data_IF_516969637051
#
_entry.id   IF_516969637051
#
_cell.length_a   1.000
_cell.length_b   1.000
_cell.length_c   1.000
_cell.angle_alpha   90.00
_cell.angle_beta   90.00
_cell.angle_gamma   90.00
#
_symmetry.space_group_name_H-M   'P 1'
#
loop_
_entity.id
_entity.type
_entity.pdbx_description
1 polymer ?
#
# COMPACT_ATOMS: atom_id res chain seq x y z
N UNK A 1 6.31 -12.03 -30.48
CA UNK A 1 5.61 -13.05 -29.80
C UNK A 1 4.58 -12.36 -28.80
N UNK A 2 3.92 -12.27 -28.23
CA UNK A 2 3.05 -11.66 -27.22
C UNK A 2 3.85 -12.37 -26.07
N UNK A 3 4.83 -12.03 -25.00
CA UNK A 3 5.59 -12.63 -24.25
C UNK A 3 4.75 -12.25 -22.63
N UNK A 4 4.83 -13.66 -21.82
CA UNK A 4 4.13 -13.45 -20.38
C UNK A 4 5.14 -12.71 -19.70
N UNK A 5 4.51 -11.45 -18.95
CA UNK A 5 5.06 -10.64 -18.48
C UNK A 5 4.56 -10.83 -16.98
N UNK A 6 5.59 -11.33 -16.24
CA UNK A 6 5.65 -11.38 -14.56
C UNK A 6 4.98 -10.23 -13.36
N UNK A 7 4.28 -10.36 -13.00
CA UNK A 7 3.89 -9.22 -12.32
C UNK A 7 4.00 -9.03 -10.70
N UNK A 8 4.30 -10.57 -10.25
CA UNK A 8 4.24 -11.26 -8.92
C UNK A 8 4.98 -12.11 -8.86
N UNK A 9 6.41 -12.13 -8.02
CA UNK A 9 6.73 -13.45 -7.60
C UNK A 9 7.44 -13.78 -6.18
N UNK A 10 7.60 -14.91 -6.24
CA UNK A 10 7.71 -15.25 -5.02
C UNK A 10 8.96 -16.89 -4.76
N UNK A 11 9.86 -16.59 -3.98
CA UNK A 11 10.96 -17.37 -4.48
C UNK A 11 10.82 -18.05 -2.79
N UNK A 12 9.97 -20.05 -2.37
CA UNK A 12 10.74 -20.64 -1.94
C UNK A 12 11.59 -21.35 -1.17
N UNK A 13 12.33 -21.51 0.03
CA UNK A 13 13.07 -22.67 0.23
C UNK A 13 12.49 -23.18 1.09
N UNK A 14 12.75 -24.38 1.06
CA UNK A 14 12.42 -25.31 2.27
C UNK A 14 14.05 -25.34 3.61
N UNK A 15 13.61 -25.23 4.66
CA UNK A 15 14.83 -24.98 5.49
C UNK A 15 15.56 -26.29 5.90
N UNK A 16 14.81 -27.38 6.02
CA UNK A 16 15.10 -29.04 6.39
C UNK A 16 16.16 -29.56 5.52
N UNK A 17 15.51 -28.75 4.24
CA UNK A 17 16.34 -29.69 2.89
C UNK A 17 17.73 -29.70 2.85
N UNK A 18 18.36 -29.86 3.54
CA UNK A 18 19.83 -30.23 3.31
C UNK A 18 20.57 -30.40 2.43
N UNK A 19 19.81 -31.44 1.76
CA UNK A 19 20.18 -32.98 1.26
C UNK A 19 18.92 -33.42 0.06
N UNK A 20 17.65 -32.64 -0.08
CA UNK A 20 16.73 -32.68 -1.08
C UNK A 20 16.50 -32.27 -2.58
N UNK A 21 15.88 -32.58 -3.34
CA UNK A 21 16.45 -32.06 -4.61
C UNK A 21 15.16 -30.93 -4.97
N UNK A 22 14.81 -30.57 -4.15
CA UNK A 22 13.40 -29.40 -4.33
C UNK A 22 13.78 -28.14 -3.41
N UNK A 23 15.43 -27.63 -3.00
CA UNK A 23 15.25 -26.60 -2.21
C UNK A 23 14.70 -25.55 -2.26
N UNK A 24 14.22 -25.45 -4.14
CA UNK A 24 13.74 -23.92 -4.26
C UNK A 24 13.04 -23.94 -5.54
N UNK A 25 11.94 -23.17 -5.06
CA UNK A 25 10.49 -23.15 -5.88
C UNK A 25 9.81 -21.32 -5.97
N UNK A 26 9.89 -21.40 -7.79
CA UNK A 26 9.40 -20.01 -7.59
C UNK A 26 8.16 -19.70 -7.93
N UNK A 27 7.24 -19.55 -7.39
CA UNK A 27 5.97 -18.90 -8.09
C UNK A 27 5.49 -17.44 -8.35
N UNK A 28 5.45 -17.31 -9.59
CA UNK A 28 5.36 -16.43 -10.55
C UNK A 28 3.68 -15.73 -11.05
N UNK A 29 2.94 -14.72 -10.55
CA UNK A 29 2.04 -14.14 -11.33
C UNK A 29 2.04 -13.88 -12.73
N UNK A 30 1.67 -14.27 -13.52
CA UNK A 30 2.17 -13.54 -15.07
C UNK A 30 0.64 -13.16 -15.93
N UNK A 31 1.18 -12.37 -16.15
CA UNK A 31 0.26 -11.27 -17.31
C UNK A 31 0.78 -12.29 -19.05
N UNK A 32 -0.23 -11.85 -19.34
CA UNK A 32 -0.18 -11.59 -21.15
C UNK A 32 -1.44 -10.32 -21.30
N UNK A 33 -1.42 -9.49 -21.64
CA UNK A 33 -1.99 -8.15 -22.27
C UNK A 33 -2.38 -8.95 -23.91
N UNK A 34 -3.54 -8.57 -24.07
CA UNK A 34 -4.29 -9.04 -25.22
C UNK A 34 -5.41 -8.05 -25.73
N UNK A 35 -5.75 -7.91 -27.16
CA UNK A 35 -6.69 -6.76 -27.56
C UNK A 35 -7.56 -6.52 -26.25
N UNK A 36 -8.17 -7.09 -25.62
CA UNK A 36 -9.69 -6.93 -25.17
C UNK A 36 -9.48 -7.32 -23.78
N UNK A 37 -8.47 -7.25 -23.50
CA UNK A 37 -7.72 -7.25 -21.83
C UNK A 37 -6.57 -7.96 -21.24
N UNK A 38 -6.25 -8.17 -19.97
CA UNK A 38 -5.10 -8.92 -19.74
C UNK A 38 -5.89 -10.59 -19.32
N UNK A 39 -4.94 -11.53 -19.74
CA UNK A 39 -4.82 -13.45 -19.55
C UNK A 39 -3.78 -13.14 -18.32
N UNK A 40 -4.42 -14.59 -17.45
CA UNK A 40 -3.28 -14.21 -16.07
C UNK A 40 -3.15 -15.76 -15.79
N UNK A 41 -2.38 -16.42 -15.37
CA UNK A 41 -1.71 -17.82 -14.73
C UNK A 41 -0.95 -17.36 -13.76
N UNK A 42 -0.60 -18.78 -12.66
CA UNK A 42 0.19 -18.76 -12.07
C UNK A 42 1.33 -19.71 -12.13
N UNK A 43 2.71 -19.10 -12.61
CA UNK A 43 3.90 -20.35 -12.77
C UNK A 43 4.33 -20.69 -11.81
N UNK A 44 4.72 -21.84 -11.64
CA UNK A 44 5.62 -22.57 -10.77
C UNK A 44 6.90 -23.08 -11.17
N UNK A 45 7.94 -22.50 -10.73
CA UNK A 45 9.68 -22.71 -11.21
C UNK A 45 9.86 -23.97 -10.21
N UNK A 46 10.66 -24.95 -10.25
CA UNK A 46 11.13 -25.72 -9.01
C UNK A 46 12.70 -25.44 -9.79
N UNK A 47 14.03 -25.42 -8.81
CA UNK A 47 14.99 -25.55 -9.09
C UNK A 47 15.32 -27.16 -9.30
N UNK A 48 16.21 -27.43 -10.43
CA UNK A 48 16.94 -29.07 -10.32
C UNK A 48 18.75 -28.73 -9.53
N UNK A 49 18.75 -29.59 -9.39
CA UNK A 49 20.15 -29.52 -8.69
C UNK A 49 21.32 -29.17 -9.98
N UNK A 50 21.49 -28.43 -10.09
CA UNK A 50 22.56 -27.54 -10.86
C UNK A 50 23.64 -26.34 -10.53
N UNK A 51 24.53 -25.78 -10.60
CA UNK A 51 25.47 -24.71 -9.92
C UNK A 51 24.85 -23.75 -9.63
N UNK A 52 23.94 -23.33 -10.87
CA UNK A 52 23.11 -22.06 -11.02
C UNK A 52 21.66 -22.04 -10.95
N UNK A 53 21.32 -22.39 -9.88
CA UNK A 53 19.78 -22.41 -9.12
C UNK A 53 18.78 -21.30 -9.33
N UNK A 54 19.57 -19.84 -10.02
CA UNK A 54 19.03 -19.03 -10.04
C UNK A 54 18.38 -18.47 -11.65
N UNK A 55 19.01 -19.17 -12.38
CA UNK A 55 18.95 -19.03 -13.79
C UNK A 55 17.80 -20.32 -14.29
N UNK A 56 17.71 -21.11 -13.17
CA UNK A 56 16.57 -21.94 -13.70
C UNK A 56 15.55 -22.07 -13.54
N UNK A 57 15.44 -20.35 -12.51
CA UNK A 57 13.85 -20.34 -12.33
C UNK A 57 13.11 -19.61 -13.23
N UNK A 58 13.98 -19.08 -14.38
CA UNK A 58 13.18 -18.69 -15.63
C UNK A 58 11.81 -19.51 -16.72
N UNK A 59 10.87 -20.28 -16.08
CA UNK A 59 10.46 -20.96 -17.35
C UNK A 59 9.11 -21.91 -16.67
N UNK A 60 8.81 -21.36 -15.51
CA UNK A 60 7.78 -22.56 -14.02
C UNK A 60 6.59 -22.83 -15.57
N UNK A 61 6.18 -24.31 -14.84
CA UNK A 61 4.92 -24.92 -15.43
C UNK A 61 3.43 -24.00 -14.75
N UNK A 62 2.87 -23.43 -15.79
CA UNK A 62 1.47 -22.82 -15.06
C UNK A 62 0.60 -23.75 -14.45
N UNK A 63 0.28 -23.33 -13.53
CA UNK A 63 -0.52 -24.08 -12.51
C UNK A 63 -2.36 -24.70 -13.04
N UNK A 64 -2.56 -23.43 -14.09
CA UNK A 64 -3.85 -23.47 -14.70
C UNK A 64 -3.66 -23.93 -16.33
N UNK A 65 -4.50 -24.73 -16.51
CA UNK A 65 -4.20 -25.33 -18.32
C UNK A 65 -5.05 -24.18 -18.85
N UNK A 66 -5.96 -23.41 -18.52
CA UNK A 66 -7.15 -22.48 -19.09
C UNK A 66 -6.45 -21.07 -18.35
N UNK A 67 -6.76 -19.79 -18.90
CA UNK A 67 -6.54 -18.20 -19.07
C UNK A 67 -7.78 -17.80 -17.76
N UNK A 68 -6.98 -17.44 -17.09
CA UNK A 68 -8.09 -16.90 -15.52
C UNK A 68 -7.74 -15.49 -15.86
N UNK A 69 -8.99 -14.85 -15.11
CA UNK A 69 -9.39 -13.63 -14.89
C UNK A 69 -8.51 -13.28 -13.42
N UNK A 70 -7.55 -11.91 -13.87
CA UNK A 70 -7.16 -11.34 -12.64
C UNK A 70 -7.36 -11.82 -11.17
N UNK A 71 -8.19 -11.59 -11.09
CA UNK A 71 -8.82 -12.07 -9.40
C UNK A 71 -8.92 -14.09 -9.24
N UNK A 72 -9.22 -14.48 -10.42
CA UNK A 72 -8.90 -16.27 -9.80
C UNK A 72 -7.40 -16.43 -10.02
N UNK A 73 -6.81 -15.81 -10.64
CA UNK A 73 -5.28 -15.92 -10.96
C UNK A 73 -4.98 -15.68 -9.16
N UNK A 74 -4.99 -14.49 -8.69
CA UNK A 74 -4.52 -13.98 -7.36
C UNK A 74 -5.19 -15.16 -6.35
N UNK A 75 -5.98 -15.68 -6.46
CA UNK A 75 -6.52 -16.67 -5.76
C UNK A 75 -5.87 -17.97 -5.62
N UNK A 76 -5.77 -18.57 -6.70
CA UNK A 76 -4.49 -19.31 -7.12
C UNK A 76 -3.11 -19.15 -6.70
N UNK A 77 -2.85 -18.42 -6.79
CA UNK A 77 -1.48 -17.81 -5.68
C UNK A 77 -1.59 -17.83 -4.43
N UNK A 78 -2.79 -17.46 -3.73
CA UNK A 78 -2.71 -17.61 -2.51
C UNK A 78 -2.95 -18.84 -2.06
N UNK A 79 -3.87 -19.29 -2.92
CA UNK A 79 -3.98 -21.27 -2.52
C UNK A 79 -2.54 -21.81 -2.55
N UNK A 80 -1.89 -21.62 -3.58
CA UNK A 80 -0.83 -22.43 -3.91
C UNK A 80 0.33 -22.03 -2.58
N UNK A 81 0.58 -20.85 -2.32
CA UNK A 81 1.39 -20.47 -1.39
C UNK A 81 1.40 -20.83 0.04
N UNK A 82 0.17 -20.96 0.37
CA UNK A 82 -0.35 -22.10 1.55
C UNK A 82 -0.11 -23.17 1.57
N UNK A 83 -0.16 -23.79 0.40
CA UNK A 83 -0.23 -25.29 0.40
C UNK A 83 1.43 -25.22 0.20
N UNK A 84 2.29 -24.26 -0.12
CA UNK A 84 3.97 -25.14 -0.07
C UNK A 84 4.33 -24.52 1.11
N UNK A 85 3.66 -23.76 1.98
CA UNK A 85 3.70 -23.19 3.27
C UNK A 85 3.31 -24.70 4.24
N UNK A 86 2.55 -25.06 4.43
CA UNK A 86 2.23 -26.41 4.68
C UNK A 86 2.74 -27.60 4.80
N UNK A 87 3.62 -27.27 3.31
CA UNK A 87 4.45 -28.32 3.23
C UNK A 87 6.07 -28.00 3.98
N UNK A 88 6.15 -26.69 4.27
CA UNK A 88 7.29 -26.77 5.13
C UNK A 88 8.33 -25.56 4.62
N UNK A 89 7.63 -25.18 3.31
CA UNK A 89 8.34 -24.33 2.08
C UNK A 89 8.27 -22.32 3.07
N UNK A 90 9.34 -22.35 3.28
CA UNK A 90 9.34 -20.61 3.64
C UNK A 90 9.92 -19.79 2.33
N UNK A 91 9.27 -18.47 2.39
CA UNK A 91 9.90 -17.55 1.39
C UNK A 91 11.20 -17.26 1.88
N UNK A 92 11.92 -17.73 0.72
CA UNK A 92 13.73 -17.43 0.59
C UNK A 92 13.95 -16.65 0.89
N UNK A 93 13.27 -15.14 0.64
CA UNK A 93 13.91 -13.53 0.85
C UNK A 93 13.00 -12.87 1.94
N UNK A 94 12.50 -13.46 2.95
CA UNK A 94 12.41 -13.13 4.51
C UNK A 94 13.36 -12.91 5.16
N UNK A 95 14.72 -13.05 4.80
CA UNK A 95 16.18 -12.94 5.49
C UNK A 95 16.77 -11.55 5.32
N UNK A 96 16.47 -11.19 4.21
CA UNK A 96 17.39 -10.03 3.98
C UNK A 96 16.39 -8.24 4.04
N UNK A 97 15.21 -8.55 3.84
CA UNK A 97 14.42 -7.68 3.68
C UNK A 97 13.21 -7.59 4.79
N UNK A 98 13.16 -6.87 5.85
CA UNK A 98 12.05 -6.74 6.66
C UNK A 98 10.65 -7.24 6.56
N UNK A 99 10.61 -7.85 5.10
CA UNK A 99 8.85 -7.83 4.80
C UNK A 99 7.99 -9.18 5.37
N UNK A 100 8.64 -9.96 5.97
CA UNK A 100 7.96 -10.76 7.10
C UNK A 100 6.83 -10.85 7.64
N UNK A 101 7.35 -9.78 8.62
CA UNK A 101 6.93 -9.34 10.01
C UNK A 101 5.67 -8.45 9.83
N UNK A 102 5.93 -8.01 8.60
CA UNK A 102 5.08 -6.64 8.18
C UNK A 102 4.23 -7.49 7.44
N UNK A 103 3.44 -8.25 6.33
CA UNK A 103 3.12 -8.82 5.13
C UNK A 103 1.84 -8.57 6.06
N UNK A 104 1.26 -8.63 6.87
CA UNK A 104 -0.19 -8.29 7.52
C UNK A 104 -0.76 -7.42 7.38
N UNK A 105 0.52 -6.22 7.54
CA UNK A 105 0.18 -4.32 7.82
C UNK A 105 0.18 -4.08 5.77
N UNK A 106 1.20 -4.21 4.92
CA UNK A 106 0.65 -4.51 3.46
C UNK A 106 -0.51 -4.86 3.37
N UNK A 107 -1.20 -6.28 3.44
CA UNK A 107 -2.50 -6.69 3.20
C UNK A 107 -3.67 -5.77 3.73
N UNK A 108 -3.65 -5.27 5.11
CA UNK A 108 -4.28 -4.45 6.04
C UNK A 108 -4.41 -2.82 4.91
N UNK A 109 -3.05 -2.48 4.16
CA UNK A 109 -2.92 -1.20 3.70
C UNK A 109 -3.78 -1.33 2.50
N UNK A 110 -3.31 -2.75 1.71
CA UNK A 110 -3.62 -2.88 0.32
C UNK A 110 -5.59 -3.18 0.39
N UNK A 111 -5.74 -3.88 1.68
CA UNK A 111 -7.43 -3.59 2.09
C UNK A 111 -8.47 -2.21 2.17
N UNK A 112 -6.85 -1.40 2.76
CA UNK A 112 -8.11 -0.34 2.93
C UNK A 112 -7.95 0.20 1.37
N UNK A 113 -7.21 -0.02 0.94
CA UNK A 113 -7.01 0.39 -0.93
C UNK A 113 -8.11 0.12 -1.44
N UNK A 114 -8.83 -1.23 -1.12
CA UNK A 114 -10.19 -1.76 -1.93
C UNK A 114 -10.73 -2.35 -1.15
N UNK A 115 -11.86 -1.42 -0.31
CA UNK A 115 -12.84 -1.83 0.78
C UNK A 115 -13.64 -2.36 -0.28
N UNK A 116 -13.98 -3.59 0.28
CA UNK A 116 -15.22 -4.64 0.14
C UNK A 116 -16.22 -3.50 -0.01
N UNK A 117 -17.24 -3.67 -0.98
CA UNK A 117 -18.57 -2.72 -1.25
C UNK A 117 -19.58 -2.33 0.09
N UNK A 118 -19.59 -3.68 0.97
CA UNK A 118 -20.10 -3.65 2.05
C UNK A 118 -18.98 -2.60 3.61
N UNK A 119 -18.13 -2.70 3.29
CA UNK A 119 -17.29 -2.36 4.43
C UNK A 119 -17.85 -0.48 5.03
N UNK A 120 -18.34 -1.11 6.25
CA UNK A 120 -19.15 0.28 6.95
C UNK A 120 -17.83 0.58 7.90
N UNK A 121 -16.86 0.20 8.14
CA UNK A 121 -15.81 0.79 9.13
C UNK A 121 -14.53 1.56 8.33
N UNK A 122 -13.99 2.48 8.56
CA UNK A 122 -13.15 3.09 7.90
C UNK A 122 -11.82 2.26 7.76
N UNK A 123 -11.38 2.53 6.47
CA UNK A 123 -10.21 1.50 6.56
C UNK A 123 -8.93 2.16 7.59
N UNK A 124 -8.89 3.82 8.04
CA UNK A 124 -8.03 4.14 8.75
C UNK A 124 -8.43 3.66 10.63
N UNK A 125 -9.89 3.48 10.66
CA UNK A 125 -9.90 3.00 11.96
C UNK A 125 -9.37 1.52 12.31
N UNK A 126 -9.99 0.28 11.28
CA UNK A 126 -9.12 -0.60 10.90
C UNK A 126 -7.75 -0.97 11.55
N UNK A 127 -7.06 0.12 10.57
CA UNK A 127 -5.47 0.24 10.44
C UNK A 127 -5.14 0.32 12.14
N UNK A 128 -5.63 1.62 12.69
CA UNK A 128 -5.52 2.11 13.99
C UNK A 128 -5.99 0.85 15.30
N UNK A 129 -7.08 0.35 14.80
CA UNK A 129 -7.28 -0.88 15.27
C UNK A 129 -6.72 -1.85 15.78
N UNK A 130 -6.03 -2.35 14.51
CA UNK A 130 -5.00 -3.62 14.55
C UNK A 130 -3.98 -3.17 14.84
N UNK A 131 -3.43 -1.99 14.76
CA UNK A 131 -1.88 -2.00 15.32
C UNK A 131 -1.56 -1.29 16.55
N UNK A 132 -2.76 -0.69 17.41
CA UNK A 132 -3.19 0.06 18.44
C UNK A 132 -3.43 -1.42 19.30
N UNK A 133 -4.25 -2.31 18.91
CA UNK A 133 -4.45 -3.85 19.82
C UNK A 133 -3.32 -4.92 19.70
N UNK A 134 -2.02 -4.54 19.01
CA UNK A 134 -1.00 -5.39 18.92
C UNK A 134 -0.07 -4.82 19.88
N UNK A 135 -0.57 -3.91 20.43
CA UNK A 135 0.63 -2.98 21.43
C UNK A 135 2.18 -2.60 21.56
N UNK A 136 2.26 -2.30 19.94
CA UNK A 136 3.58 -1.81 18.91
C UNK A 136 4.59 -0.89 19.92
N UNK A 137 5.55 -1.50 19.85
CA UNK A 137 6.33 0.07 20.46
C UNK A 137 6.63 1.17 19.63
N UNK A 138 6.57 2.24 19.31
CA UNK A 138 6.40 3.27 18.02
C UNK A 138 7.75 2.62 16.89
N UNK A 139 9.11 2.51 17.52
CA UNK A 139 9.88 2.15 16.30
C UNK A 139 9.32 0.96 15.98
N UNK A 140 8.88 -0.49 16.47
CA UNK A 140 8.39 -1.15 15.55
C UNK A 140 7.05 -0.71 14.82
N UNK A 141 6.37 0.61 15.07
CA UNK A 141 4.90 1.02 13.64
C UNK A 141 5.69 1.41 13.08
N UNK A 142 6.81 2.23 13.21
CA UNK A 142 7.86 2.92 11.99
C UNK A 142 8.74 2.03 11.35
N UNK A 143 9.30 0.94 11.60
CA UNK A 143 9.79 0.16 10.83
C UNK A 143 8.36 -0.31 10.06
N UNK A 144 7.36 -0.88 10.73
CA UNK A 144 6.61 -1.47 9.55
C UNK A 144 5.55 -0.17 8.44
N UNK A 145 5.51 0.65 8.86
CA UNK A 145 5.25 1.52 8.13
C UNK A 145 6.09 2.02 7.11
N UNK A 146 7.58 2.10 7.55
CA UNK A 146 8.45 2.47 6.23
C UNK A 146 8.88 1.19 4.94
N UNK A 147 8.67 -0.09 5.69
CA UNK A 147 8.66 -1.24 4.84
C UNK A 147 7.51 -1.44 4.35
N UNK A 148 6.47 -1.32 4.29
CA UNK A 148 4.80 -0.64 3.44
C UNK A 148 4.94 0.03 2.53
N UNK A 149 5.95 1.01 3.06
CA UNK A 149 6.17 2.84 1.78
C UNK A 149 7.67 1.57 0.94
N UNK A 150 8.47 0.72 1.24
CA UNK A 150 9.89 0.83 0.77
C UNK A 150 10.53 1.75 0.92
N UNK A 151 10.52 2.50 2.02
CA UNK A 151 11.99 3.23 2.65
C UNK A 151 12.41 2.98 2.91
N UNK A 152 13.55 3.36 3.94
CA UNK A 152 14.67 3.11 4.65
C UNK A 152 13.87 4.07 6.09
N UNK A 153 13.99 2.88 7.32
CA UNK A 153 13.33 3.97 8.83
C UNK A 153 13.80 5.33 8.70
N UNK A 154 15.19 5.42 8.34
CA UNK A 154 15.28 7.02 8.73
C UNK A 154 14.66 8.08 7.64
N UNK A 155 14.11 7.72 6.32
CA UNK A 155 13.65 8.44 5.73
C UNK A 155 11.68 8.34 5.80
N UNK A 156 11.52 7.32 6.56
CA UNK A 156 10.69 7.72 7.12
C UNK A 156 10.47 8.55 8.48
N UNK A 157 11.27 8.65 9.26
CA UNK A 157 11.49 9.47 10.20
C UNK A 157 11.51 11.12 9.49
N UNK A 158 12.91 11.09 8.93
CA UNK A 158 13.45 12.05 8.23
C UNK A 158 12.75 12.27 6.72
N UNK A 159 11.44 12.66 6.04
CA UNK A 159 10.91 12.83 4.89
C UNK A 159 11.39 13.81 4.17
N UNK A 160 11.99 14.29 2.85
CA UNK A 160 12.38 14.97 1.74
C UNK A 160 11.41 15.07 1.01
N UNK A 161 11.36 16.46 0.23
CA UNK A 161 9.71 16.46 -1.16
C UNK A 161 10.45 15.15 -2.24
N UNK A 162 11.57 14.95 -2.38
CA UNK A 162 11.92 13.42 -3.04
C UNK A 162 11.30 12.07 -3.10
N UNK A 163 11.18 12.17 -1.81
CA UNK A 163 11.37 11.14 -0.91
C UNK A 163 9.39 10.63 -0.93
N UNK A 164 9.01 12.17 -0.57
CA UNK A 164 7.21 11.51 -0.64
C UNK A 164 7.05 11.35 -2.37
N UNK A 165 7.42 12.52 -3.32
CA UNK A 165 7.61 11.85 -4.43
C UNK A 165 7.48 10.71 -5.42
N UNK A 166 8.10 9.85 -4.73
CA UNK A 166 8.13 8.71 -4.99
C UNK A 166 7.09 7.63 -4.46
N UNK A 167 6.55 7.97 -3.29
CA UNK A 167 5.54 6.71 -2.31
C UNK A 167 4.13 7.23 -3.37
N UNK A 168 3.17 5.92 -3.50
CA UNK A 168 2.43 5.59 -4.01
C UNK A 168 1.28 6.72 -2.87
N UNK A 169 0.55 7.77 -4.25
CA UNK A 169 -0.63 8.42 -3.60
C UNK A 169 -1.60 7.97 -2.85
N UNK A 170 -2.08 6.42 -3.14
CA UNK A 170 -2.82 5.69 -2.51
C UNK A 170 -2.56 5.14 -1.51
N UNK A 171 -1.16 4.49 -0.99
CA UNK A 171 -0.34 4.21 -0.08
C UNK A 171 -0.49 5.34 0.95
N UNK A 172 0.08 6.30 0.64
CA UNK A 172 0.14 7.74 1.30
C UNK A 172 -1.49 8.03 1.78
N UNK A 173 -2.34 8.25 1.28
CA UNK A 173 -4.14 8.18 1.54
C UNK A 173 -4.06 7.35 2.40
N UNK A 174 -3.71 6.27 3.00
CA UNK A 174 -4.02 5.29 4.12
C UNK A 174 -3.24 5.70 5.20
N UNK A 175 -2.44 5.85 5.17
CA UNK A 175 -0.78 6.00 6.23
C UNK A 175 -0.66 7.25 6.48
N UNK A 176 -1.13 8.13 6.14
CA UNK A 176 -0.73 9.20 6.52
C UNK A 176 -1.78 10.37 7.63
N UNK A 177 -2.91 9.56 7.24
CA UNK A 177 -3.89 10.21 8.31
C UNK A 177 -4.06 9.26 9.61
N UNK A 178 -3.08 8.00 9.59
CA UNK A 178 -2.85 6.88 10.69
C UNK A 178 -1.93 7.56 11.37
N UNK A 179 -0.28 8.12 10.38
CA UNK A 179 0.57 8.48 11.22
C UNK A 179 -0.41 9.95 12.13
N UNK A 180 -1.12 10.92 11.54
CA UNK A 180 -1.07 12.28 11.85
C UNK A 180 -1.91 12.00 13.08
N UNK A 181 -2.81 10.91 12.98
CA UNK A 181 -4.06 10.62 14.17
C UNK A 181 -3.44 9.81 15.36
N UNK A 182 -2.46 9.27 14.83
CA UNK A 182 -1.97 8.46 16.41
C UNK A 182 -2.02 9.39 17.98
N UNK A 183 -2.21 8.37 18.50
CA UNK A 183 -1.86 8.40 20.13
C UNK A 183 -0.37 8.74 20.69
N UNK A 184 0.20 8.05 20.08
CA UNK A 184 1.41 8.18 20.32
C UNK A 184 2.11 9.44 19.65
N UNK A 185 2.80 10.31 20.72
CA UNK A 185 3.13 11.57 19.98
C UNK A 185 4.20 11.39 19.01
N UNK A 186 5.38 10.36 19.07
CA UNK A 186 6.23 10.16 18.39
C UNK A 186 5.95 9.97 17.21
N UNK A 187 5.46 9.17 16.77
CA UNK A 187 4.27 8.28 15.61
C UNK A 187 3.60 9.71 15.11
N UNK A 188 2.84 10.51 15.58
CA UNK A 188 2.09 11.78 14.59
C UNK A 188 3.13 13.30 14.55
N UNK A 189 4.44 12.91 14.99
CA UNK A 189 5.52 14.16 14.61
C UNK A 189 6.68 13.49 13.15
N UNK A 190 6.28 11.93 13.51
CA UNK A 190 6.38 11.22 11.81
C UNK A 190 5.66 12.00 10.73
N UNK A 191 3.91 11.76 11.07
CA UNK A 191 3.07 11.95 10.08
C UNK A 191 3.33 13.68 10.01
N UNK A 192 3.08 14.37 10.90
CA UNK A 192 3.12 15.92 10.63
C UNK A 192 4.20 16.15 9.97
N UNK A 193 5.59 15.74 10.02
CA UNK A 193 6.35 16.23 9.13
C UNK A 193 6.56 15.84 7.70
N UNK A 194 5.84 15.05 7.53
CA UNK A 194 5.61 14.13 5.78
C UNK A 194 4.54 15.30 5.55
N UNK A 195 3.66 15.47 6.26
CA UNK A 195 2.73 16.60 5.55
C UNK A 195 3.23 17.61 5.50
N UNK A 196 4.07 18.22 6.13
CA UNK A 196 4.64 19.69 6.17
C UNK A 196 5.84 19.40 4.60
N UNK A 197 5.99 18.20 4.24
CA UNK A 197 6.83 18.42 3.05
C UNK A 197 6.25 18.82 1.62
N UNK A 198 7.40 19.71 1.39
CA UNK A 198 6.47 19.72 -0.22
C UNK A 198 5.93 19.13 -0.72
N UNK A 199 4.94 19.34 -1.47
CA UNK A 199 3.83 18.48 -2.56
C UNK A 199 3.10 17.19 -1.83
N UNK A 200 4.04 17.14 -0.27
CA UNK A 200 2.82 16.28 0.00
C UNK A 200 1.21 15.95 0.33
N UNK A 201 0.77 17.67 0.61
CA UNK A 201 -0.35 17.50 0.20
C UNK A 201 -1.61 17.21 -0.95
N UNK A 202 -0.70 17.54 -1.90
CA UNK A 202 -0.99 17.04 -3.45
C UNK A 202 -0.71 15.77 -4.24
N UNK A 203 0.00 15.02 -2.94
CA UNK A 203 0.03 13.81 -3.64
C UNK A 203 -1.19 12.68 -2.68
N UNK A 204 -1.43 13.55 -1.81
CA UNK A 204 -3.05 13.04 -1.38
C UNK A 204 -3.79 12.79 -2.26
N UNK A 205 -4.94 11.40 -2.16
CA UNK A 205 -5.78 11.22 -3.16
C UNK A 205 -7.15 12.57 -2.41
N UNK A 206 -7.92 13.05 -3.80
CA UNK A 206 -8.64 14.22 -3.44
C UNK A 206 -9.66 13.67 -2.26
N UNK A 207 -10.41 12.56 -2.27
CA UNK A 207 -11.56 12.28 -0.84
C UNK A 207 -10.82 12.43 0.09
N UNK A 208 -9.31 11.98 0.38
CA UNK A 208 -8.74 11.76 1.67
C UNK A 208 -8.67 12.93 2.46
N UNK A 209 -8.32 13.88 1.47
CA UNK A 209 -7.92 15.44 1.06
C UNK A 209 -9.43 16.22 2.14
N UNK A 210 -10.30 16.11 1.41
CA UNK A 210 -11.92 16.60 1.84
C UNK A 210 -12.46 15.95 2.68
N UNK A 211 -12.61 14.55 2.86
CA UNK A 211 -12.78 13.81 4.06
C UNK A 211 -12.20 14.46 5.17
N UNK A 212 -11.10 14.81 5.55
CA UNK A 212 -10.04 15.31 6.78
C UNK A 212 -10.35 16.39 6.93
N UNK A 213 -10.82 17.65 6.06
CA UNK A 213 -11.43 18.84 5.75
C UNK A 213 -12.97 19.16 6.64
N UNK A 214 -13.69 18.05 6.12
CA UNK A 214 -15.10 17.42 6.40
C UNK A 214 -15.13 17.34 8.08
N UNK A 215 -14.03 16.83 8.42
CA UNK A 215 -14.33 15.85 9.81
C UNK A 215 -13.71 16.24 10.91
N UNK A 216 -13.54 16.56 12.35
CA UNK A 216 -13.11 17.20 13.31
C UNK A 216 -11.99 16.18 13.17
N UNK A 217 -10.64 16.78 13.67
CA UNK A 217 -9.23 15.46 13.53
C UNK A 217 -8.05 16.59 13.21
N UNK A 218 -7.07 16.36 13.77
CA UNK A 218 -5.59 17.01 13.66
C UNK A 218 -5.31 16.74 11.89
N UNK A 219 -5.77 15.96 11.18
CA UNK A 219 -5.24 16.49 10.01
C UNK A 219 -5.75 17.64 9.64
N UNK A 220 -7.28 17.33 9.05
CA UNK A 220 -8.04 18.56 9.32
C UNK A 220 -7.56 19.94 9.23
N UNK A 221 -7.12 20.12 10.50
CA UNK A 221 -6.22 21.40 11.21
C UNK A 221 -5.08 21.51 10.88
N UNK A 222 -4.74 20.79 10.16
CA UNK A 222 -3.36 21.13 9.56
C UNK A 222 -2.98 21.17 7.46
N UNK A 223 -4.49 20.99 7.05
CA UNK A 223 -4.69 21.11 6.43
C UNK A 223 -5.27 22.22 6.02
N UNK A 224 -6.32 22.93 6.87
CA UNK A 224 -7.37 23.76 6.47
C UNK A 224 -6.52 25.19 6.14
N UNK A 225 -5.32 25.73 6.87
CA UNK A 225 -4.70 26.70 6.24
C UNK A 225 -4.42 26.31 4.64
N UNK A 226 -3.85 25.35 4.25
CA UNK A 226 -3.66 25.20 2.69
C UNK A 226 -5.18 25.48 1.78
N UNK A 227 -6.38 25.06 2.29
CA UNK A 227 -7.31 25.32 1.56
C UNK A 227 -7.43 27.21 0.96
N UNK A 228 -7.03 28.06 1.94
CA UNK A 228 -7.05 29.68 1.35
C UNK A 228 -5.78 29.95 0.20
N UNK A 229 -4.70 29.15 0.27
CA UNK A 229 -3.68 29.52 -0.39
C UNK A 229 -4.11 28.31 -2.34
N UNK A 230 -4.23 27.07 -2.10
CA UNK A 230 -4.10 26.29 -3.06
C UNK A 230 -5.49 25.57 -2.65
N UNK A 231 -6.49 25.64 -2.34
CA UNK A 231 -7.80 25.40 -2.14
C UNK A 231 -8.00 24.37 -3.78
N UNK A 232 -8.66 25.66 -5.02
CA UNK A 232 -8.83 25.11 -6.09
C UNK A 232 -7.71 24.30 -6.64
N UNK A 233 -6.68 23.41 -6.18
CA UNK A 233 -5.42 23.12 -6.76
C UNK A 233 -5.72 21.22 -5.65
N UNK A 234 -6.04 21.88 -4.63
CA UNK A 234 -6.07 20.80 -3.69
C UNK A 234 -7.33 19.83 -3.97
N UNK A 235 -8.35 20.54 -4.50
CA UNK A 235 -9.22 20.07 -3.79
C UNK A 235 -10.64 20.33 -5.61
N UNK A 236 -10.19 20.95 -6.22
CA UNK A 236 -11.10 21.62 -7.25
C UNK A 236 -12.96 21.72 -6.77
N UNK A 237 -13.34 22.19 -7.42
CA UNK A 237 -14.66 23.21 -7.56
C UNK A 237 -15.74 22.44 -6.88
N UNK A 238 -15.78 20.99 -7.59
CA UNK A 238 -16.68 19.97 -7.07
C UNK A 238 -16.57 20.08 -5.05
N UNK A 239 -15.65 19.78 -5.02
CA UNK A 239 -14.97 19.60 -3.59
C UNK A 239 -15.15 20.29 -2.88
N UNK A 240 -14.67 21.70 -3.35
CA UNK A 240 -15.06 23.00 -2.89
C UNK A 240 -16.67 23.51 -2.29
N UNK A 241 -17.28 23.11 -3.15
CA UNK A 241 -18.99 23.39 -3.02
C UNK A 241 -18.90 22.21 -2.27
N UNK A 242 -18.62 20.96 -1.48
CA UNK A 242 -19.14 20.24 -0.64
C UNK A 242 -18.89 20.84 0.64
N UNK A 243 -17.52 21.40 0.77
CA UNK A 243 -16.54 21.88 1.86
C UNK A 243 -17.42 22.98 2.50
N UNK A 244 -17.63 23.83 2.07
CA UNK A 244 -18.78 24.94 2.05
C UNK A 244 -19.81 24.87 2.80
N UNK A 245 -20.58 23.71 2.47
CA UNK A 245 -21.80 23.01 3.07
C UNK A 245 -21.38 22.45 4.47
N UNK A 246 -20.16 21.60 4.17
CA UNK A 246 -20.38 20.00 4.98
C UNK A 246 -19.10 20.14 6.27
N UNK A 247 -18.05 21.27 5.90
CA UNK A 247 -17.21 21.44 6.27
C UNK A 247 -17.48 21.41 8.04
N UNK A 248 -17.01 21.02 9.33
CA UNK A 248 -17.44 21.69 10.52
C UNK A 248 -16.23 22.66 10.91
N UNK A 249 -15.02 23.07 10.14
CA UNK A 249 -14.63 24.36 10.13
C UNK A 249 -14.62 25.70 9.58
N UNK A 250 -15.08 26.77 10.47
CA UNK A 250 -15.66 27.67 9.63
C UNK A 250 -14.71 28.44 8.40
N UNK A 251 -13.08 27.98 9.12
CA UNK A 251 -12.09 28.98 8.26
C UNK A 251 -12.40 27.93 6.85
N UNK A 252 -12.84 26.72 6.63
CA UNK A 252 -12.55 26.01 5.63
C UNK A 252 -13.44 26.42 4.61
N UNK A 253 -15.03 26.52 5.13
CA UNK A 253 -16.30 26.75 4.47
C UNK A 253 -16.12 28.36 4.22
N UNK A 254 -15.29 29.03 4.86
CA UNK A 254 -15.21 30.91 4.18
C UNK A 254 -14.04 31.36 2.59
N UNK A 255 -12.97 30.02 3.26
CA UNK A 255 -12.35 29.91 1.87
C UNK A 255 -12.30 29.04 0.75
N UNK A 256 -13.61 27.85 0.92
CA UNK A 256 -14.12 27.46 -0.18
C UNK A 256 -15.28 28.33 -0.77
N UNK A 257 -16.06 29.21 0.15
CA UNK A 257 -16.97 30.12 -0.74
C UNK A 257 -16.27 31.02 -1.35
N UNK A 258 -15.10 31.60 -0.77
CA UNK A 258 -14.03 33.07 -1.59
C UNK A 258 -13.79 32.05 -2.96
N UNK A 259 -13.16 30.82 -3.18
CA UNK A 259 -12.87 30.39 -4.09
C UNK A 259 -14.05 30.36 -4.93
N UNK A 260 -15.11 29.93 -4.81
CA UNK A 260 -16.41 29.59 -5.51
C UNK A 260 -16.52 30.98 -6.30
N UNK A 261 -16.92 31.51 -5.09
CA UNK A 261 -17.27 33.18 -6.17
C UNK A 261 -16.74 33.93 -6.83
N UNK A 262 -14.88 33.44 -6.65
CA UNK A 262 -13.88 33.93 -7.66
C UNK A 262 -14.19 33.00 -9.17
N UNK A 263 -14.71 31.86 -9.36
CA UNK A 263 -15.10 31.25 -9.86
C UNK A 263 -16.64 31.41 -11.41
N UNK A 264 -17.17 32.49 -10.35
CA UNK A 264 -18.56 33.20 -11.28
C UNK A 264 -17.97 34.09 -11.92
#
# INVERSE_FOLDING_TARGET
MPRWIERRGFTLRHPEAATAHHQVVRLSLVERRGLTGGWWNVREARAEPTDDPERTLAGGRALSWRWLRQAEAERLLDQRLRTLEALGYAIADAAMTGRGRWDWLYDLVRRGLRPPPEATERPRDALRDALEGLGLTPDAIAEGVAVVLELPPARLREPDGPTVARVDPEQLGVLLPFLVEHPHAEIRRIGERWLACPGAAFQLPGPVVERSLADEGRMGDLLAPRVQSDGLALLGPDALLRLSKASCRAAVRQAAERWLTRLR
#
